data_IF_889312953121
#
_entry.id   IF_889312953121
#
_cell.length_a   1.000
_cell.length_b   1.000
_cell.length_c   1.000
_cell.angle_alpha   90.00
_cell.angle_beta   90.00
_cell.angle_gamma   90.00
#
_symmetry.space_group_name_H-M   'P 1'
#
loop_
_entity.id
_entity.type
_entity.pdbx_description
1 polymer ?
#
# COMPACT_ATOMS: atom_id res chain seq x y z
N UNK A 1 -22.93 -13.86 -8.20
CA UNK A 1 -22.97 -15.35 -9.05
C UNK A 1 -21.83 -15.39 -10.17
N UNK A 2 -20.30 -15.09 -10.02
CA UNK A 2 -19.39 -15.54 -9.13
C UNK A 2 -18.63 -15.19 -9.57
N UNK A 3 -17.52 -14.28 -8.59
CA UNK A 3 -15.99 -14.17 -8.87
C UNK A 3 -15.27 -15.20 -9.40
N UNK A 4 -14.56 -14.97 -10.15
CA UNK A 4 -13.43 -15.77 -10.86
C UNK A 4 -13.06 -16.69 -9.58
N UNK A 5 -13.05 -18.00 -9.66
CA UNK A 5 -12.73 -18.85 -8.85
C UNK A 5 -11.09 -19.17 -8.99
N UNK A 6 -10.84 -19.07 -9.91
CA UNK A 6 -8.89 -18.97 -10.12
C UNK A 6 -8.39 -17.81 -9.14
N UNK A 7 -8.73 -17.22 -9.43
CA UNK A 7 -8.61 -15.68 -8.98
C UNK A 7 -8.34 -15.71 -7.10
N UNK A 8 -9.77 -16.08 -7.02
CA UNK A 8 -10.45 -16.66 -5.28
C UNK A 8 -9.35 -17.28 -4.86
N UNK A 9 -9.62 -18.71 -5.19
CA UNK A 9 -8.57 -19.46 -4.77
C UNK A 9 -6.90 -18.99 -4.45
N UNK A 10 -6.36 -18.57 -5.37
CA UNK A 10 -5.47 -18.07 -5.65
C UNK A 10 -4.94 -16.95 -4.53
N UNK A 11 -5.95 -16.36 -4.28
CA UNK A 11 -5.94 -15.41 -2.85
C UNK A 11 -5.79 -15.96 -1.67
N UNK A 12 -6.68 -17.08 -1.43
CA UNK A 12 -7.20 -18.04 -0.26
C UNK A 12 -5.74 -18.44 -0.23
N UNK A 13 -5.08 -19.13 -1.48
CA UNK A 13 -3.44 -19.70 -1.43
C UNK A 13 -2.76 -18.74 -0.28
N UNK A 14 -2.62 -17.57 -0.47
CA UNK A 14 -1.73 -16.61 0.39
C UNK A 14 -1.53 -17.21 1.75
N UNK A 15 -0.45 -17.06 2.12
CA UNK A 15 -0.08 -17.49 3.76
C UNK A 15 -0.80 -15.86 4.34
N UNK A 16 -0.38 -14.89 3.78
CA UNK A 16 -0.32 -13.32 4.28
C UNK A 16 -2.01 -13.39 4.24
N UNK A 17 -2.92 -13.77 2.99
CA UNK A 17 -4.55 -13.62 3.32
C UNK A 17 -4.93 -14.30 4.20
N UNK A 18 -4.24 -15.68 4.83
CA UNK A 18 -5.00 -16.51 5.86
C UNK A 18 -4.63 -16.01 7.05
N UNK A 19 -3.61 -15.63 7.31
CA UNK A 19 -2.89 -14.96 8.49
C UNK A 19 -3.70 -13.25 8.94
N UNK A 20 -4.39 -12.52 7.99
CA UNK A 20 -4.81 -11.59 7.95
C UNK A 20 -6.35 -12.00 8.40
N UNK A 21 -6.70 -12.91 7.75
CA UNK A 21 -8.65 -13.83 7.79
C UNK A 21 -8.65 -14.19 9.44
N UNK A 22 -7.49 -14.98 9.26
CA UNK A 22 -7.40 -15.60 11.05
C UNK A 22 -7.27 -14.48 11.52
N UNK A 23 -6.57 -13.37 12.14
CA UNK A 23 -6.92 -11.67 12.98
C UNK A 23 -7.72 -11.08 12.59
N UNK A 24 -8.62 -11.17 11.33
CA UNK A 24 -10.13 -10.37 11.87
C UNK A 24 -10.75 -11.57 12.28
N UNK A 25 -11.25 -12.69 12.36
CA UNK A 25 -12.31 -13.21 13.23
C UNK A 25 -11.61 -13.54 14.04
N UNK A 26 -10.23 -13.57 14.68
CA UNK A 26 -10.05 -13.48 16.33
C UNK A 26 -9.85 -11.70 17.31
N UNK A 27 -10.06 -11.04 16.19
CA UNK A 27 -9.81 -9.38 16.72
C UNK A 27 -11.58 -8.89 15.86
N UNK A 28 -12.28 -9.71 15.40
CA UNK A 28 -13.83 -9.07 15.16
C UNK A 28 -14.68 -8.88 16.62
N UNK A 29 -14.78 -9.89 17.33
CA UNK A 29 -15.61 -9.55 18.87
C UNK A 29 -15.15 -8.37 19.37
N UNK A 30 -14.06 -8.29 20.14
CA UNK A 30 -13.74 -7.24 20.93
C UNK A 30 -13.36 -5.79 20.14
N UNK A 31 -13.12 -5.65 18.86
CA UNK A 31 -13.63 -4.58 17.78
C UNK A 31 -14.74 -4.08 17.98
N UNK A 32 -16.37 -5.16 18.26
CA UNK A 32 -17.42 -4.90 17.86
C UNK A 32 -17.84 -4.57 19.27
N UNK A 33 -17.37 -4.82 20.73
CA UNK A 33 -17.32 -5.12 21.73
C UNK A 33 -16.83 -3.48 22.13
N UNK A 34 -15.75 -2.86 21.62
CA UNK A 34 -15.23 -1.42 21.77
C UNK A 34 -16.24 -0.65 20.54
N UNK A 35 -16.75 -1.03 18.98
CA UNK A 35 -17.28 0.25 18.99
C UNK A 35 -18.68 0.30 19.13
N UNK A 36 -19.43 -0.75 20.24
CA UNK A 36 -20.61 -0.65 20.61
C UNK A 36 -20.45 0.45 21.67
N UNK A 37 -19.26 0.03 22.51
CA UNK A 37 -18.82 1.09 23.71
C UNK A 37 -18.55 2.79 23.31
N UNK A 38 -18.56 2.76 22.34
CA UNK A 38 -17.60 4.21 21.35
C UNK A 38 -18.70 4.87 20.86
N UNK A 39 -19.69 3.94 20.55
CA UNK A 39 -21.39 4.65 19.72
C UNK A 39 -22.22 4.89 20.64
N UNK A 40 -22.15 4.26 21.93
CA UNK A 40 -23.26 4.69 23.12
C UNK A 40 -23.29 6.42 23.14
N UNK A 41 -24.53 6.70 23.43
CA UNK A 41 -24.80 8.05 23.22
C UNK A 41 -23.98 8.97 25.00
N UNK A 42 -23.09 9.60 24.68
CA UNK A 42 -22.81 10.54 26.20
C UNK A 42 -23.49 11.00 26.37
N UNK A 43 -24.32 10.81 27.40
CA UNK A 43 -25.34 12.14 28.36
C UNK A 43 -25.32 13.28 28.39
N UNK A 44 -23.44 13.97 28.25
CA UNK A 44 -23.25 15.58 28.17
C UNK A 44 -23.19 15.69 26.89
N UNK A 45 -22.97 15.55 25.65
CA UNK A 45 -22.58 15.62 24.51
C UNK A 45 -24.05 15.25 23.27
N UNK A 46 -24.38 15.68 23.21
CA UNK A 46 -26.10 14.89 23.03
C UNK A 46 -25.99 14.48 21.55
N UNK A 47 -24.82 14.68 20.66
CA UNK A 47 -24.87 14.13 19.25
C UNK A 47 -23.77 13.90 19.05
N UNK A 48 -23.47 12.82 18.47
CA UNK A 48 -22.42 11.99 18.73
C UNK A 48 -21.23 12.61 18.04
N UNK A 49 -20.15 12.80 18.34
CA UNK A 49 -19.05 13.65 17.32
C UNK A 49 -18.19 13.05 16.14
N UNK A 50 -17.50 13.39 15.05
CA UNK A 50 -16.75 12.55 14.35
C UNK A 50 -15.47 11.80 14.89
N UNK A 51 -14.93 12.55 15.73
CA UNK A 51 -14.06 11.69 16.79
C UNK A 51 -14.45 10.67 17.22
N UNK A 52 -15.58 10.00 17.27
CA UNK A 52 -15.81 8.82 17.89
C UNK A 52 -15.84 7.85 16.58
N UNK A 53 -15.89 7.90 14.82
CA UNK A 53 -15.71 7.67 13.66
C UNK A 53 -14.40 7.52 13.71
N UNK A 54 -13.41 8.31 13.75
CA UNK A 54 -12.29 8.30 13.74
C UNK A 54 -11.29 7.42 14.97
N UNK A 55 -11.99 7.19 16.23
CA UNK A 55 -11.38 6.12 17.20
C UNK A 55 -12.42 4.33 16.91
N UNK A 56 -13.16 4.40 15.99
CA UNK A 56 -13.75 3.37 15.72
C UNK A 56 -12.60 2.81 14.29
N UNK A 57 -12.53 4.09 13.51
CA UNK A 57 -11.51 3.28 12.89
C UNK A 57 -10.05 2.77 12.74
N UNK A 58 -9.56 3.73 13.91
CA UNK A 58 -8.31 3.73 14.72
C UNK A 58 -8.29 2.05 15.13
N UNK A 59 -9.32 1.76 16.33
CA UNK A 59 -9.44 0.43 16.44
C UNK A 59 -9.17 -0.61 15.19
N UNK A 60 -10.22 -0.18 14.07
CA UNK A 60 -10.28 -1.18 13.08
C UNK A 60 -8.75 -1.38 12.63
N UNK A 61 -8.30 -0.45 12.01
CA UNK A 61 -7.02 -0.72 11.43
C UNK A 61 -5.87 -1.07 12.01
N UNK A 62 -5.66 -0.44 13.37
CA UNK A 62 -4.51 -1.00 13.84
C UNK A 62 -4.62 -2.46 14.66
N UNK A 63 -5.93 -2.80 15.17
CA UNK A 63 -6.58 -4.05 16.01
C UNK A 63 -6.46 -5.31 14.98
N UNK A 64 -7.37 -4.96 14.26
CA UNK A 64 -7.67 -5.99 13.32
C UNK A 64 -7.05 -6.11 11.71
N UNK A 65 -6.46 -4.67 11.06
CA UNK A 65 -6.17 -4.94 9.72
C UNK A 65 -4.48 -5.03 9.80
N UNK A 66 -3.51 -4.71 10.58
CA UNK A 66 -2.50 -5.33 10.90
C UNK A 66 -1.60 -3.64 10.73
N UNK A 67 -2.40 -2.24 10.97
CA UNK A 67 -1.77 -1.45 10.94
C UNK A 67 -0.77 -0.67 12.02
N UNK A 68 0.33 -0.38 12.01
CA UNK A 68 1.20 0.04 12.95
C UNK A 68 0.72 1.23 13.03
N UNK A 69 0.62 2.15 14.09
CA UNK A 69 -0.09 2.65 14.98
C UNK A 69 0.41 4.06 14.49
N UNK A 70 2.02 4.26 14.16
CA UNK A 70 2.52 5.68 13.70
C UNK A 70 2.09 5.59 12.10
N UNK A 71 1.60 4.32 11.71
CA UNK A 71 0.61 4.51 9.90
C UNK A 71 -0.67 5.11 10.37
N UNK A 72 -1.60 5.57 11.32
CA UNK A 72 -2.27 5.71 11.31
C UNK A 72 -2.41 6.79 11.93
N UNK A 73 -2.42 8.16 10.55
CA UNK A 73 -2.02 9.47 10.85
C UNK A 73 -3.62 10.47 10.84
N UNK A 74 -4.10 10.85 11.33
CA UNK A 74 -5.12 11.52 11.95
C UNK A 74 -4.92 13.06 11.64
N UNK A 75 -5.76 13.94 10.64
CA UNK A 75 -5.47 15.73 10.45
C UNK A 75 -4.75 16.05 9.45
N UNK A 76 -3.75 14.57 8.89
CA UNK A 76 -2.96 15.29 7.77
C UNK A 76 -3.71 15.73 6.69
N UNK A 77 -2.68 17.38 6.40
CA UNK A 77 -3.03 17.91 5.14
C UNK A 77 -4.65 18.17 4.61
N UNK A 78 -5.29 18.29 5.64
CA UNK A 78 -6.68 18.55 5.86
C UNK A 78 -7.57 17.20 5.28
N UNK A 79 -7.46 16.02 5.35
CA UNK A 79 -8.14 14.94 5.14
C UNK A 79 -7.99 14.29 6.84
N UNK A 80 -8.78 13.78 7.05
CA UNK A 80 -9.56 13.35 8.72
C UNK A 80 -8.29 12.09 9.41
N UNK A 81 -8.40 11.40 8.44
CA UNK A 81 -7.28 10.23 8.90
C UNK A 81 -6.51 9.74 7.06
N UNK A 82 -4.98 9.56 7.40
CA UNK A 82 -4.31 9.57 6.02
C UNK A 82 -3.46 8.16 6.71
N UNK A 83 -3.19 6.68 6.25
CA UNK A 83 -2.90 5.62 6.25
C UNK A 83 -1.24 5.56 5.61
N UNK A 84 -0.38 5.40 6.14
CA UNK A 84 1.32 5.44 5.88
C UNK A 84 2.05 4.28 6.30
N UNK A 85 2.83 3.60 5.65
CA UNK A 85 3.86 3.18 6.03
C UNK A 85 5.03 3.15 5.49
N UNK A 86 6.75 3.69 6.25
CA UNK A 86 7.50 3.53 5.54
C UNK A 86 7.73 5.61 4.94
N UNK A 87 6.85 6.38 4.99
CA UNK A 87 6.36 7.37 4.67
C UNK A 87 5.66 7.37 3.67
N UNK A 88 5.33 6.06 2.81
CA UNK A 88 4.63 5.89 1.33
C UNK A 88 3.40 6.12 1.98
N UNK A 89 2.22 6.96 1.46
CA UNK A 89 0.89 7.05 1.76
C UNK A 89 0.00 6.49 0.90
N UNK A 90 -1.15 5.66 1.74
CA UNK A 90 -1.99 4.23 0.68
C UNK A 90 -3.47 4.15 1.24
N UNK A 91 -4.00 5.24 1.55
CA UNK A 91 -5.33 5.05 1.83
C UNK A 91 -5.44 6.81 2.61
N UNK A 92 -6.20 7.36 1.71
CA UNK A 92 -7.01 8.75 2.44
C UNK A 92 -8.41 7.76 3.00
N UNK A 93 -8.85 8.47 4.21
CA UNK A 93 -10.40 8.03 4.64
C UNK A 93 -11.05 9.42 4.97
N UNK A 94 -11.68 9.83 5.05
CA UNK A 94 -12.80 10.73 5.15
C UNK A 94 -14.00 9.98 6.07
N UNK A 95 -14.04 10.76 7.28
CA UNK A 95 -14.89 10.68 8.34
C UNK A 95 -15.77 11.27 8.78
N UNK A 96 -17.44 10.35 8.92
CA UNK A 96 -18.41 11.65 8.95
C UNK A 96 -19.05 11.03 10.26
N UNK A 97 -19.75 12.14 10.72
CA UNK A 97 -20.46 11.63 11.62
C UNK A 97 -21.19 9.92 12.27
N UNK A 98 -21.30 9.32 13.47
CA UNK A 98 -21.93 7.97 13.81
C UNK A 98 -23.18 7.81 13.08
N UNK A 99 -23.32 7.38 12.23
CA UNK A 99 -24.13 6.65 11.26
C UNK A 99 -25.00 8.09 9.83
N UNK A 100 -24.27 8.80 9.60
CA UNK A 100 -24.75 10.27 9.29
C UNK A 100 -24.55 9.87 7.51
N UNK A 101 -23.74 8.94 7.02
CA UNK A 101 -24.36 8.34 5.95
C UNK A 101 -24.89 7.30 5.60
N UNK A 102 -25.75 6.74 6.51
CA UNK A 102 -27.20 6.19 6.54
C UNK A 102 -26.98 5.13 5.21
N UNK A 103 -26.15 4.46 4.58
CA UNK A 103 -26.25 3.90 3.03
C UNK A 103 -26.67 4.60 1.89
N UNK A 104 -26.93 5.95 2.34
CA UNK A 104 -27.17 6.81 0.98
C UNK A 104 -25.84 7.54 0.06
N UNK A 105 -26.72 6.78 -1.14
CA UNK A 105 -25.68 6.79 -2.24
C UNK A 105 -24.71 8.45 -2.81
N UNK A 106 -25.83 9.37 -2.41
CA UNK A 106 -25.26 10.74 -2.39
C UNK A 106 -24.77 10.88 -1.47
N UNK A 107 -25.00 10.82 -0.49
CA UNK A 107 -23.92 11.36 1.02
C UNK A 107 -22.63 10.74 0.50
N UNK A 108 -22.64 9.77 0.63
CA UNK A 108 -21.52 8.49 0.17
C UNK A 108 -20.52 8.91 -1.12
N UNK A 109 -21.17 9.70 -2.06
CA UNK A 109 -20.47 10.00 -3.08
C UNK A 109 -19.83 10.84 -2.81
N UNK A 110 -20.53 12.37 -2.04
CA UNK A 110 -20.15 13.92 -1.80
C UNK A 110 -18.81 13.31 -0.77
N UNK A 111 -19.08 12.91 0.26
CA UNK A 111 -17.91 12.68 0.93
C UNK A 111 -16.45 12.04 0.25
N UNK A 112 -16.88 10.83 -1.22
CA UNK A 112 -15.61 10.47 -1.70
C UNK A 112 -15.18 11.60 -2.82
N UNK A 113 -16.02 12.32 -3.26
CA UNK A 113 -15.84 13.63 -3.75
C UNK A 113 -14.57 14.41 -2.84
N UNK A 114 -14.84 14.59 -1.47
CA UNK A 114 -14.26 15.21 -0.78
C UNK A 114 -12.85 14.69 -0.27
N UNK A 115 -12.84 13.63 -0.17
CA UNK A 115 -11.58 12.83 -0.02
C UNK A 115 -10.85 12.57 -1.81
N UNK A 116 -11.25 12.32 -2.70
CA UNK A 116 -11.16 12.61 -4.01
C UNK A 116 -9.69 14.19 -4.34
N UNK A 117 -10.26 15.11 -3.69
CA UNK A 117 -9.57 16.15 -3.85
C UNK A 117 -7.98 16.13 -3.05
N UNK A 118 -8.54 15.51 -1.75
CA UNK A 118 -7.21 15.49 -0.60
C UNK A 118 -6.21 14.39 -1.54
N UNK A 119 -6.79 12.72 -1.63
CA UNK A 119 -5.92 12.02 -2.65
C UNK A 119 -5.38 12.93 -3.93
N UNK A 120 -5.92 13.40 -4.48
CA UNK A 120 -5.14 14.16 -5.66
C UNK A 120 -4.03 14.84 -5.33
N UNK A 121 -4.16 15.65 -4.21
CA UNK A 121 -3.30 16.71 -3.87
C UNK A 121 -1.72 16.43 -3.04
N UNK A 122 -2.42 15.13 -2.44
CA UNK A 122 -0.94 13.95 -1.57
C UNK A 122 -1.02 12.46 -2.53
N UNK A 123 -1.52 12.87 -3.99
CA UNK A 123 -0.79 11.76 -4.74
C UNK A 123 -1.23 10.80 -4.31
N UNK A 124 -2.36 10.28 -3.55
CA UNK A 124 -2.78 8.98 -3.18
C UNK A 124 -3.69 8.23 -4.03
N UNK A 125 -3.47 6.81 -4.48
CA UNK A 125 -4.65 6.64 -5.31
C UNK A 125 -5.62 5.66 -4.83
N UNK A 126 -6.02 5.66 -3.60
CA UNK A 126 -7.14 4.82 -2.89
C UNK A 126 -7.48 5.83 -2.04
N UNK A 127 -9.04 5.61 -2.01
CA UNK A 127 -10.03 6.71 -0.88
C UNK A 127 -10.68 5.96 -0.13
N UNK A 128 -11.60 6.49 1.16
CA UNK A 128 -12.15 5.65 1.72
C UNK A 128 -13.08 6.90 2.32
N UNK A 129 -14.50 6.47 2.96
CA UNK A 129 -15.42 7.10 3.75
C UNK A 129 -15.87 5.99 4.80
N UNK A 130 -16.17 6.82 6.32
CA UNK A 130 -17.19 6.20 6.83
C UNK A 130 -17.85 6.92 7.74
N UNK A 131 -19.29 5.89 8.48
CA UNK A 131 -19.58 7.12 9.28
C UNK A 131 -19.75 6.07 11.22
N UNK A 132 -18.54 5.42 11.27
CA UNK A 132 -18.34 4.31 12.35
C UNK A 132 -19.59 3.02 12.22
N UNK A 133 -20.67 2.84 11.20
CA UNK A 133 -21.89 2.42 10.65
C UNK A 133 -21.54 1.31 9.59
N UNK A 134 -20.65 1.88 8.76
CA UNK A 134 -20.44 1.13 7.24
C UNK A 134 -18.90 2.03 7.00
N UNK A 135 -18.29 1.26 6.03
CA UNK A 135 -17.20 1.54 5.62
C UNK A 135 -17.07 1.48 4.18
N UNK A 136 -17.07 2.27 3.24
CA UNK A 136 -16.54 2.24 1.72
C UNK A 136 -15.45 2.51 1.32
N UNK A 137 -14.46 1.77 0.40
CA UNK A 137 -13.47 2.17 -0.36
C UNK A 137 -13.53 2.07 -1.96
N UNK A 138 -12.59 2.98 -2.96
CA UNK A 138 -12.53 2.91 -3.58
C UNK A 138 -11.20 3.12 -4.63
N UNK A 139 -10.55 2.79 -5.47
CA UNK A 139 -9.35 2.62 -5.99
C UNK A 139 -9.87 4.50 -7.11
N UNK A 140 -9.01 4.96 -7.36
CA UNK A 140 -8.75 6.42 -7.65
C UNK A 140 -8.04 5.82 -9.11
N UNK A 141 -8.90 5.18 -10.49
CA UNK A 141 -7.98 4.98 -11.77
C UNK A 141 -9.21 5.30 -12.84
N UNK A 142 -8.13 5.60 -13.64
CA UNK A 142 -8.69 6.08 -15.26
C UNK A 142 -9.64 7.01 -14.85
N UNK A 143 -9.43 8.26 -14.65
CA UNK A 143 -9.92 9.11 -15.17
C UNK A 143 -11.54 8.98 -13.64
N UNK A 144 -11.63 7.87 -13.04
CA UNK A 144 -13.03 7.42 -11.93
C UNK A 144 -12.64 6.91 -11.26
N UNK A 145 -13.71 6.68 -10.31
CA UNK A 145 -13.56 5.42 -8.85
C UNK A 145 -14.05 4.34 -9.11
N UNK A 146 -13.45 3.17 -8.82
CA UNK A 146 -13.75 1.91 -9.17
C UNK A 146 -13.43 0.83 -7.41
N UNK A 147 -14.62 0.50 -7.54
CA UNK A 147 -14.90 -0.21 -6.24
C UNK A 147 -14.38 -0.57 -5.42
N UNK A 148 -13.90 -0.95 -3.96
CA UNK A 148 -12.76 -1.62 -3.54
C UNK A 148 -12.89 -2.07 -2.47
N UNK A 149 -13.74 -1.91 -1.20
CA UNK A 149 -14.30 -2.64 0.05
C UNK A 149 -15.70 -1.82 0.37
N UNK A 150 -16.49 -3.00 0.55
CA UNK A 150 -17.74 -1.77 1.14
C UNK A 150 -18.47 -3.05 2.11
N UNK A 151 -18.52 -2.61 3.86
CA UNK A 151 -18.42 -3.21 4.81
C UNK A 151 -19.55 -2.85 5.49
N UNK A 152 -20.62 -3.21 6.69
CA UNK A 152 -21.07 -3.40 7.68
C UNK A 152 -20.20 -3.35 8.64
N UNK A 153 -19.99 -2.27 9.57
CA UNK A 153 -18.97 -2.24 10.65
C UNK A 153 -19.44 -2.96 11.82
N UNK A 154 -21.09 -3.26 11.79
CA UNK A 154 -21.73 -3.74 12.66
C UNK A 154 -22.25 -5.27 12.50
N UNK A 155 -21.35 -6.01 11.88
CA UNK A 155 -21.53 -6.88 10.97
C UNK A 155 -21.60 -8.10 12.47
N UNK A 156 -22.11 -9.34 12.36
CA UNK A 156 -21.60 -10.35 13.64
C UNK A 156 -20.38 -10.75 13.02
N UNK A 157 -21.12 -11.32 11.59
CA UNK A 157 -19.40 -12.04 10.99
C UNK A 157 -18.78 -11.40 10.45
N UNK A 158 -17.19 -11.58 10.56
CA UNK A 158 -15.86 -10.80 10.36
C UNK A 158 -16.20 -10.95 8.59
N UNK A 159 -16.10 -9.39 8.43
CA UNK A 159 -16.45 -8.96 6.64
C UNK A 159 -14.74 -9.38 6.19
N UNK A 160 -14.39 -10.65 5.96
CA UNK A 160 -13.00 -11.21 5.52
C UNK A 160 -12.33 -9.39 4.36
N UNK A 161 -13.14 -9.54 3.58
CA UNK A 161 -13.06 -8.16 2.64
C UNK A 161 -12.75 -6.97 2.93
N UNK A 162 -12.18 -6.67 4.03
CA UNK A 162 -11.59 -6.09 4.87
C UNK A 162 -9.93 -6.51 4.57
N UNK A 163 -9.60 -7.38 4.10
CA UNK A 163 -8.52 -7.71 3.78
C UNK A 163 -7.69 -6.61 2.81
N UNK A 164 -8.12 -6.06 1.59
CA UNK A 164 -7.96 -5.60 0.87
C UNK A 164 -7.59 -3.82 1.17
N UNK A 165 -8.18 -3.38 2.48
CA UNK A 165 -7.61 -2.65 3.15
C UNK A 165 -6.12 -2.75 4.30
N UNK A 166 -6.18 -4.04 4.53
CA UNK A 166 -4.96 -4.51 5.65
C UNK A 166 -3.25 -4.07 4.78
N UNK A 167 -2.89 -3.76 5.88
CA UNK A 167 -1.54 -3.53 5.53
C UNK A 167 -0.44 -4.99 4.15
N UNK A 168 -1.28 -5.76 3.98
CA UNK A 168 -0.78 -6.56 3.14
C UNK A 168 -1.87 -7.02 1.95
N UNK A 169 -2.66 -5.88 2.11
CA UNK A 169 -4.30 -5.90 0.38
C UNK A 169 -3.97 -4.60 -0.24
N UNK A 170 -3.35 -3.59 1.07
CA UNK A 170 -3.76 -2.39 0.33
C UNK A 170 -3.26 -1.79 -1.16
N UNK A 171 -1.97 -2.43 -1.31
CA UNK A 171 -1.08 -2.31 -2.72
C UNK A 171 -1.53 -3.64 -3.40
N UNK A 172 -2.33 -4.09 -3.38
CA UNK A 172 -2.54 -5.58 -4.61
C UNK A 172 -4.44 -4.94 -5.60
N UNK A 173 -4.14 -5.15 -6.44
CA UNK A 173 -5.15 -4.74 -7.66
C UNK A 173 -6.15 -5.96 -6.87
N UNK A 174 -7.43 -5.41 -7.21
CA UNK A 174 -8.73 -5.94 -6.49
C UNK A 174 -9.46 -6.95 -8.17
N UNK A 175 -9.08 -7.91 -8.57
CA UNK A 175 -9.57 -8.58 -9.27
C UNK A 175 -10.92 -8.24 -9.90
N UNK A 176 -11.71 -8.29 -10.93
CA UNK A 176 -13.20 -8.24 -11.08
C UNK A 176 -13.35 -8.84 -12.17
N UNK A 177 -13.75 -10.14 -12.14
CA UNK A 177 -14.65 -10.97 -13.71
C UNK A 177 -14.96 -10.38 -15.05
N UNK A 178 -13.84 -10.70 -15.64
CA UNK A 178 -14.13 -10.03 -17.06
C UNK A 178 -15.78 -10.51 -17.49
N UNK A 179 -16.88 -9.87 -17.47
CA UNK A 179 -17.96 -10.34 -18.19
C UNK A 179 -19.47 -9.59 -17.10
N UNK A 180 -19.13 -9.32 -16.06
CA UNK A 180 -19.73 -8.40 -15.37
C UNK A 180 -20.15 -7.34 -15.43
N UNK A 181 -20.92 -6.79 -16.30
CA UNK A 181 -21.10 -5.43 -16.51
C UNK A 181 -21.54 -4.81 -15.46
N UNK A 182 -20.80 -3.65 -16.00
CA UNK A 182 -20.28 -3.23 -17.33
C UNK A 182 -18.66 -3.12 -17.65
N UNK A 183 -18.20 -4.04 -17.86
CA UNK A 183 -17.83 -4.83 -19.23
C UNK A 183 -16.65 -4.21 -19.94
N UNK A 184 -15.48 -4.51 -20.72
CA UNK A 184 -14.99 -5.61 -20.95
C UNK A 184 -13.45 -5.49 -21.38
N UNK A 185 -12.88 -6.77 -21.20
CA UNK A 185 -11.64 -7.13 -21.97
C UNK A 185 -10.68 -6.52 -21.85
N UNK A 186 -9.11 -7.34 -22.17
CA UNK A 186 -7.82 -6.95 -22.47
C UNK A 186 -6.43 -7.38 -23.72
N UNK A 187 -5.41 -7.27 -23.64
CA UNK A 187 -4.60 -7.42 -24.96
C UNK A 187 -2.94 -7.74 -24.01
N UNK A 188 -2.34 -8.68 -24.66
CA UNK A 188 -0.90 -8.25 -24.19
C UNK A 188 0.15 -8.68 -25.30
N UNK A 189 1.61 -9.35 -25.42
CA UNK A 189 2.84 -8.10 -25.42
C UNK A 189 3.70 -8.22 -26.23
N UNK A 190 5.13 -7.84 -26.13
CA UNK A 190 5.85 -7.81 -27.16
C UNK A 190 7.86 -8.13 -26.32
N UNK A 191 8.92 -8.64 -27.07
CA UNK A 191 10.03 -8.83 -26.27
C UNK A 191 11.05 -8.02 -26.50
N UNK A 192 12.61 -8.11 -26.04
CA UNK A 192 13.54 -7.55 -26.93
C UNK A 192 14.80 -8.34 -26.46
N UNK A 193 16.05 -8.01 -27.11
CA UNK A 193 17.75 -7.88 -26.98
C UNK A 193 18.34 -6.86 -26.44
N UNK A 194 19.14 -6.81 -26.12
CA UNK A 194 20.31 -7.33 -25.23
C UNK A 194 22.27 -6.89 -26.14
N UNK A 195 23.40 -6.98 -25.55
CA UNK A 195 23.79 -6.91 -24.48
C UNK A 195 24.93 -6.15 -24.40
N UNK A 196 25.75 -5.69 -23.59
CA UNK A 196 27.32 -6.13 -22.50
C UNK A 196 28.64 -5.46 -23.94
N UNK A 197 29.48 -5.22 -23.21
CA UNK A 197 30.14 -5.47 -21.55
C UNK A 197 31.32 -3.83 -21.71
N UNK A 198 31.93 -3.91 -20.14
CA UNK A 198 32.21 -4.53 -19.54
C UNK A 198 34.12 -3.87 -19.61
N UNK A 199 35.08 -4.25 -18.38
CA UNK A 199 34.98 -4.38 -17.03
C UNK A 199 35.12 -3.48 -16.08
N UNK A 200 36.28 -3.30 -14.91
CA UNK A 200 36.26 -4.15 -14.36
C UNK A 200 36.39 -3.53 -12.40
N UNK A 201 37.57 -4.00 -11.63
CA UNK A 201 37.32 -4.06 -10.42
C UNK A 201 38.17 -3.78 -9.53
N UNK A 202 38.37 -3.47 -8.15
CA UNK A 202 39.17 -3.88 -6.86
C UNK A 202 38.60 -3.69 -5.70
N UNK A 203 39.55 -5.24 -4.53
CA UNK A 203 38.49 -5.51 -3.61
C UNK A 203 37.96 -4.93 -2.98
N UNK A 204 37.24 -5.47 -1.63
CA UNK A 204 36.42 -5.06 -0.97
C UNK A 204 35.32 -5.73 -0.16
N UNK A 205 35.04 -5.65 1.38
CA UNK A 205 34.68 -6.70 2.11
C UNK A 205 32.72 -7.15 1.49
N UNK A 206 32.44 -8.20 1.89
CA UNK A 206 31.58 -9.01 1.11
C UNK A 206 30.46 -9.60 2.05
N UNK A 207 29.41 -9.11 1.65
CA UNK A 207 28.26 -9.87 2.50
C UNK A 207 28.36 -11.45 2.76
N UNK A 208 27.87 -11.58 3.87
CA UNK A 208 28.48 -13.40 4.21
C UNK A 208 27.23 -13.96 2.94
N UNK A 209 25.61 -13.77 2.75
CA UNK A 209 24.80 -14.91 2.16
C UNK A 209 25.06 -13.87 0.45
N UNK A 210 24.89 -13.15 0.08
CA UNK A 210 25.17 -12.53 -1.35
C UNK A 210 26.40 -12.11 -1.86
N UNK A 211 27.54 -12.20 -1.20
CA UNK A 211 28.95 -12.27 -1.39
C UNK A 211 28.88 -11.16 -2.52
N UNK A 212 28.37 -10.20 -2.38
CA UNK A 212 28.35 -8.45 -2.44
C UNK A 212 29.05 -7.33 -2.36
N UNK A 213 29.53 -6.41 -2.46
CA UNK A 213 30.22 -5.53 -1.32
C UNK A 213 29.31 -4.84 -0.90
N UNK A 214 29.36 -3.57 -0.05
CA UNK A 214 28.37 -2.73 0.98
C UNK A 214 27.31 -1.87 -0.85
N UNK A 215 28.44 -1.33 -1.83
CA UNK A 215 28.05 -0.46 -3.06
C UNK A 215 27.06 -1.02 -3.58
N UNK A 216 27.03 -2.92 -3.74
CA UNK A 216 25.42 -3.44 -4.12
C UNK A 216 24.28 -3.26 -3.62
N UNK A 217 24.03 -2.27 -2.24
CA UNK A 217 23.12 -2.46 -1.29
C UNK A 217 22.58 -1.10 -1.26
N UNK A 218 21.36 -1.31 -1.21
CA UNK A 218 20.64 0.33 -1.41
C UNK A 218 20.17 0.94 -0.26
N UNK A 219 20.42 -0.07 0.97
CA UNK A 219 20.47 0.70 2.38
C UNK A 219 21.72 -0.10 3.12
N UNK A 220 22.44 0.55 3.48
CA UNK A 220 24.23 -0.07 4.56
C UNK A 220 24.03 0.98 5.85
N UNK A 221 23.49 0.15 6.84
CA UNK A 221 23.10 0.78 8.09
C UNK A 221 24.42 1.09 8.60
N UNK A 222 25.52 -0.13 8.48
CA UNK A 222 26.59 0.02 9.17
C UNK A 222 27.89 -0.78 7.90
N UNK A 223 28.64 -0.56 7.51
CA UNK A 223 29.29 -0.53 6.56
C UNK A 223 30.48 -1.35 7.31
N UNK A 224 31.30 -1.55 8.57
CA UNK A 224 31.30 -2.89 9.46
C UNK A 224 30.42 -4.28 9.64
N UNK A 225 29.47 -3.91 9.76
CA UNK A 225 28.36 -5.21 9.61
C UNK A 225 27.58 -5.57 8.46
N UNK A 226 27.91 -6.44 7.72
CA UNK A 226 27.12 -6.96 6.55
C UNK A 226 25.80 -7.12 6.67
N UNK A 227 25.08 -7.24 7.98
CA UNK A 227 23.85 -8.04 8.53
C UNK A 227 22.89 -6.43 8.30
N UNK A 228 23.77 -5.35 8.40
CA UNK A 228 22.72 -3.98 8.05
C UNK A 228 22.49 -3.66 6.99
N UNK A 229 23.29 -4.33 6.18
CA UNK A 229 22.87 -4.09 4.16
C UNK A 229 21.73 -4.96 4.08
N UNK A 230 20.75 -4.05 3.31
CA UNK A 230 19.45 -4.69 2.55
C UNK A 230 19.37 -3.73 1.54
N UNK A 231 18.51 -4.90 0.48
CA UNK A 231 18.11 -4.50 -0.35
C UNK A 231 19.42 -4.71 -1.61
N UNK A 232 19.95 -5.58 -1.90
CA UNK A 232 20.60 -5.63 -3.15
C UNK A 232 20.17 -5.38 -4.48
N UNK A 233 20.94 -4.64 -5.27
CA UNK A 233 20.61 -3.94 -6.97
C UNK A 233 21.08 -3.88 -7.69
N UNK A 234 22.63 -4.16 -7.34
CA UNK A 234 23.53 -4.12 -8.61
C UNK A 234 24.23 -5.38 -8.23
N UNK A 235 25.32 -5.50 -9.46
CA UNK A 235 26.25 -6.68 -9.66
C UNK A 235 27.37 -6.31 -9.08
N UNK A 236 28.39 -6.79 -9.01
CA UNK A 236 30.04 -7.03 -8.26
C UNK A 236 30.29 -5.78 -9.26
N UNK A 237 30.31 -5.45 -10.41
CA UNK A 237 30.38 -4.74 -11.50
C UNK A 237 30.18 -3.44 -11.24
N UNK A 238 28.86 -3.35 -10.46
CA UNK A 238 28.20 -1.36 -10.47
C UNK A 238 27.60 -1.65 -11.39
N UNK A 239 27.02 -2.33 -12.26
CA UNK A 239 25.79 -2.66 -13.29
C UNK A 239 24.83 -2.67 -12.44
N UNK A 240 23.43 -2.83 -13.11
CA UNK A 240 22.35 -3.00 -12.34
C UNK A 240 22.07 -4.44 -12.21
N UNK A 241 22.04 -5.26 -11.47
CA UNK A 241 21.24 -6.38 -11.23
C UNK A 241 19.68 -6.44 -11.59
N UNK A 242 19.24 -6.46 -12.89
CA UNK A 242 17.79 -6.46 -13.38
C UNK A 242 16.84 -7.60 -12.99
N UNK A 243 17.35 -8.44 -12.32
CA UNK A 243 16.90 -9.43 -11.79
C UNK A 243 16.48 -9.16 -10.04
N UNK A 244 17.16 -8.60 -9.36
CA UNK A 244 17.18 -8.07 -7.97
C UNK A 244 16.84 -6.90 -7.82
N UNK A 245 16.82 -5.72 -8.37
CA UNK A 245 16.61 -4.00 -8.62
C UNK A 245 14.56 -4.35 -8.34
N UNK A 246 14.38 -4.74 -9.61
CA UNK A 246 12.59 -5.00 -9.13
C UNK A 246 12.61 -5.26 -7.90
N UNK A 247 12.85 -6.43 -7.35
CA UNK A 247 12.78 -6.96 -5.66
C UNK A 247 12.70 -6.31 -4.24
N UNK A 248 13.63 -5.40 -4.60
CA UNK A 248 14.80 -4.11 -3.98
C UNK A 248 13.49 -3.02 -3.64
N UNK A 249 13.12 -2.83 -4.92
CA UNK A 249 12.02 -2.01 -5.14
C UNK A 249 10.61 -2.53 -4.31
N UNK A 250 10.32 -3.46 -4.66
CA UNK A 250 8.92 -4.74 -4.27
C UNK A 250 9.40 -4.32 -2.35
N UNK A 251 10.16 -5.04 -2.15
CA UNK A 251 10.61 -5.07 -0.64
C UNK A 251 9.96 -3.57 0.40
N UNK A 252 10.19 -2.33 -0.34
CA UNK A 252 9.88 -1.36 0.43
C UNK A 252 8.89 -1.06 -0.12
N UNK A 253 8.02 -0.91 -1.20
CA UNK A 253 6.41 -0.62 -1.47
C UNK A 253 5.51 -1.58 -1.38
N UNK A 254 6.00 -2.84 -1.04
CA UNK A 254 5.01 -4.14 -0.67
C UNK A 254 5.19 -4.99 -0.04
N UNK A 255 4.77 -6.45 -0.24
CA UNK A 255 5.70 -7.40 0.46
C UNK A 255 6.84 -7.55 -0.83
N UNK A 256 7.32 -8.69 -0.23
CA UNK A 256 8.51 -9.54 -1.19
C UNK A 256 7.89 -11.31 -0.47
N UNK A 257 7.26 -12.14 -0.63
CA UNK A 257 7.08 -13.33 -0.51
C UNK A 257 6.26 -13.66 0.91
N UNK A 258 5.33 -12.42 1.05
CA UNK A 258 5.00 -12.22 2.05
C UNK A 258 5.13 -11.70 3.38
N UNK A 259 6.73 -11.06 3.30
CA UNK A 259 7.73 -10.16 4.29
C UNK A 259 7.68 -8.66 3.45
N UNK A 260 7.36 -7.70 4.44
CA UNK A 260 7.73 -6.31 4.66
C UNK A 260 9.62 -6.42 4.75
N UNK A 261 10.57 -5.49 4.23
CA UNK A 261 11.71 -5.06 4.85
C UNK A 261 11.76 -5.07 6.34
N UNK A 262 12.22 -5.08 7.07
CA UNK A 262 12.52 -4.60 8.47
C UNK A 262 14.51 -4.06 8.62
N UNK A 263 14.41 -3.51 9.63
CA UNK A 263 16.04 -3.00 9.80
C UNK A 263 16.18 -1.41 8.87
N UNK A 264 15.54 -1.25 8.35
CA UNK A 264 15.37 0.29 7.20
C UNK A 264 14.92 1.13 8.16
N UNK A 265 15.59 2.52 8.74
CA UNK A 265 14.71 3.22 9.28
C UNK A 265 13.85 3.89 7.98
N UNK A 266 13.13 4.59 8.47
CA UNK A 266 12.01 5.00 8.24
C UNK A 266 12.87 6.76 7.41
N UNK A 267 13.26 7.26 8.25
CA UNK A 267 13.90 8.46 7.42
C UNK A 267 15.31 8.44 6.44
N UNK A 268 15.70 7.03 6.42
CA UNK A 268 16.60 6.49 5.28
C UNK A 268 15.67 6.23 4.15
N UNK A 269 14.49 6.50 4.13
CA UNK A 269 13.56 5.48 3.16
C UNK A 269 13.59 6.58 1.61
N UNK A 270 13.60 7.69 1.92
CA UNK A 270 13.91 8.70 0.65
C UNK A 270 15.25 8.36 0.33
N UNK A 271 16.29 8.11 0.31
CA UNK A 271 17.50 7.88 0.02
C UNK A 271 17.90 6.47 -0.82
N UNK A 272 16.70 5.75 0.13
CA UNK A 272 16.67 4.34 -0.54
C UNK A 272 15.73 4.65 -1.51
N UNK A 273 15.03 5.08 -1.89
CA UNK A 273 14.12 5.09 -3.15
C UNK A 273 15.04 6.13 -4.15
N UNK A 274 15.31 7.11 -3.50
CA UNK A 274 16.04 7.90 -4.31
C UNK A 274 17.74 7.17 -5.44
N UNK A 275 17.92 6.05 -5.01
CA UNK A 275 18.84 5.16 -5.37
C UNK A 275 18.78 3.88 -6.18
N UNK A 276 16.86 3.58 -5.78
CA UNK A 276 16.54 2.52 -6.58
C UNK A 276 16.14 3.44 -7.91
N UNK A 277 16.05 4.17 -7.77
CA UNK A 277 15.08 5.61 -9.05
C UNK A 277 16.48 5.46 -10.08
N UNK A 278 17.37 6.02 -9.69
CA UNK A 278 18.45 6.01 -10.30
C UNK A 278 19.14 5.01 -11.14
N UNK A 279 19.05 3.89 -10.11
CA UNK A 279 19.18 2.57 -10.98
C UNK A 279 18.55 2.01 -11.74
N UNK A 280 16.75 1.79 -11.80
CA UNK A 280 15.87 1.82 -12.87
C UNK A 280 16.04 3.31 -14.18
N UNK A 281 16.52 4.56 -13.48
CA UNK A 281 16.36 5.32 -14.69
C UNK A 281 17.84 4.67 -15.42
N UNK A 282 18.83 4.25 -15.49
CA UNK A 282 20.01 3.96 -15.67
C UNK A 282 19.49 2.57 -16.82
N UNK A 283 18.50 1.92 -16.26
CA UNK A 283 17.74 0.69 -17.48
C UNK A 283 16.60 1.40 -18.44
N UNK A 284 16.50 2.36 -18.42
CA UNK A 284 15.40 2.94 -19.12
C UNK A 284 14.32 2.71 -17.99
N UNK A 285 13.68 2.39 -17.38
CA UNK A 285 12.22 1.62 -16.36
C UNK A 285 11.69 2.91 -16.17
N UNK A 286 12.47 4.15 -16.02
CA UNK A 286 11.93 5.57 -15.37
C UNK A 286 11.63 6.66 -16.44
N UNK A 287 12.50 6.14 -18.20
CA UNK A 287 12.44 7.36 -18.67
C UNK A 287 10.95 7.52 -19.61
N UNK A 288 10.38 9.09 -19.73
CA UNK A 288 9.11 9.26 -19.85
C UNK A 288 9.12 8.94 -21.50
N UNK A 289 10.14 8.09 -22.36
CA UNK A 289 9.99 7.38 -23.68
C UNK A 289 9.72 5.82 -23.20
N UNK A 290 9.42 5.45 -22.37
CA UNK A 290 9.15 4.14 -21.26
C UNK A 290 7.65 3.34 -22.05
N UNK A 291 7.69 3.20 -22.80
CA UNK A 291 6.42 2.42 -23.26
C UNK A 291 6.03 0.98 -22.02
N UNK A 292 4.91 1.26 -21.30
CA UNK A 292 4.39 0.54 -20.08
C UNK A 292 5.28 0.02 -19.10
N UNK A 293 5.54 0.76 -18.47
CA UNK A 293 6.32 0.39 -17.64
C UNK A 293 6.20 -0.70 -16.72
N UNK A 294 6.75 -1.62 -16.07
CA UNK A 294 5.83 -2.67 -15.03
C UNK A 294 5.97 -2.33 -13.81
N UNK A 295 4.65 -2.52 -13.29
CA UNK A 295 3.89 -2.17 -12.41
C UNK A 295 4.48 -1.96 -10.61
N UNK A 296 5.96 -2.50 -10.59
CA UNK A 296 6.92 -1.47 -9.61
C UNK A 296 7.23 -0.58 -9.80
N UNK A 297 8.11 -0.16 -10.94
CA UNK A 297 8.47 0.87 -11.64
C UNK A 297 7.31 1.99 -11.47
N UNK A 298 6.28 1.78 -11.73
CA UNK A 298 4.90 2.64 -11.90
C UNK A 298 4.97 2.89 -10.31
N UNK A 299 4.65 2.44 -9.61
CA UNK A 299 4.69 2.58 -8.18
C UNK A 299 6.15 3.13 -7.52
N UNK A 300 7.11 2.98 -8.23
CA UNK A 300 8.41 3.56 -7.52
C UNK A 300 8.16 5.21 -7.92
N UNK A 301 7.70 5.65 -9.40
CA UNK A 301 7.46 6.77 -9.79
C UNK A 301 6.52 7.49 -8.83
N UNK A 302 5.33 6.65 -8.81
CA UNK A 302 4.21 7.01 -8.08
C UNK A 302 4.86 7.57 -6.13
N UNK A 303 5.39 6.85 -5.39
CA UNK A 303 6.35 6.94 -4.11
C UNK A 303 7.11 7.98 -4.41
N UNK A 304 7.89 8.25 -5.08
CA UNK A 304 8.85 9.60 -5.70
C UNK A 304 8.41 10.90 -5.55
N UNK A 305 7.06 10.70 -6.57
CA UNK A 305 6.26 11.97 -6.65
C UNK A 305 5.51 12.15 -5.25
N UNK A 306 4.87 11.18 -4.32
CA UNK A 306 4.30 11.53 -2.98
C UNK A 306 5.41 12.24 -2.11
N UNK A 307 6.94 11.52 -1.82
CA UNK A 307 7.65 12.07 -1.44
C UNK A 307 8.46 13.60 -2.07
N UNK A 308 8.03 13.93 -3.15
CA UNK A 308 8.80 15.04 -3.90
C UNK A 308 10.50 15.07 -3.96
N UNK A 309 10.48 13.42 -4.31
CA UNK A 309 12.31 13.48 -4.70
C UNK A 309 12.12 13.39 -6.13
N UNK A 310 13.03 14.12 -6.12
CA UNK A 310 13.91 14.55 -7.66
C UNK A 310 14.66 13.79 -8.45
N UNK A 311 14.81 12.54 -9.09
CA UNK A 311 15.82 12.01 -9.60
C UNK A 311 16.42 12.45 -10.21
N UNK A 312 17.82 13.49 -10.52
CA UNK A 312 18.68 14.07 -11.55
C UNK A 312 18.86 13.09 -12.33
N UNK A 313 19.42 13.77 -13.67
CA UNK A 313 19.68 13.14 -14.64
C UNK A 313 21.19 13.05 -15.22
#
# INVERSE_FOLDING_TARGET
MEADPAGVEQLKSLAAYRHCCERICAAWPGFLERRAARLEPHPLLGNTPEKITESILEDLFTSVLDWPLEGFNPQVERADIVLSILGIRWLIIEAKRPGSLAWNRSAVDRALDQATRYASEQRVSCIAVSDGVMLYAADIADGGKRDRVFVPLGSSDPPLDLWWLSVQGIYRTRGFPQGASFRLLPEEPMESPASAPGPDTGEVLLHPKYKLPARCFAYVGDHGNPRTWKLPYLNLDGTVDTKRLPKAIQCILTNYRGARVSGIPEQAIPAVLARLAAAAARVGHLSPAASNPALVYQRLADALRQLEITTES
#
